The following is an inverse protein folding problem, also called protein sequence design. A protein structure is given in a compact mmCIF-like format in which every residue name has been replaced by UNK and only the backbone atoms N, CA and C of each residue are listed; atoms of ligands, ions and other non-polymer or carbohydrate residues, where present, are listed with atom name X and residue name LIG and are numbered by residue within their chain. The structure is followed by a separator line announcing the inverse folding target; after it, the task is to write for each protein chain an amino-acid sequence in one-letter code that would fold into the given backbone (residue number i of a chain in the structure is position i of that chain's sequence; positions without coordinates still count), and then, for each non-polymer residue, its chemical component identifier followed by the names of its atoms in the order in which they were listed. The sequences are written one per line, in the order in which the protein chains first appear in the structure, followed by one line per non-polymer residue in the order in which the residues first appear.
data_IF_309591060524
#
_entry.id   IF_309591060524
#
_cell.length_a   1.000
_cell.length_b   1.000
_cell.length_c   1.000
_cell.angle_alpha   90.00
_cell.angle_beta   90.00
_cell.angle_gamma   90.00
#
_symmetry.space_group_name_H-M   'P 1'
#
loop_
_entity.id
_entity.type
_entity.pdbx_description
1 polymer ?
#
# COMPACT_ATOMS: atom_id res chain seq x y z
N UNK A 1 62.81 59.24 -45.21
CA UNK A 1 61.08 59.40 -45.55
C UNK A 1 60.82 58.01 -45.53
N UNK A 2 59.97 57.58 -44.83
CA UNK A 2 58.75 56.36 -45.12
C UNK A 2 59.84 55.32 -44.70
N UNK A 3 58.81 53.89 -43.69
CA UNK A 3 58.00 53.85 -43.19
C UNK A 3 57.77 52.68 -42.74
N UNK A 4 57.12 52.23 -41.63
CA UNK A 4 56.54 50.74 -41.14
C UNK A 4 57.02 49.91 -41.84
N UNK A 5 57.14 48.34 -40.76
CA UNK A 5 56.47 47.99 -40.26
C UNK A 5 56.81 46.90 -39.33
N UNK A 6 56.78 46.65 -37.58
CA UNK A 6 56.52 46.12 -36.51
C UNK A 6 55.48 45.13 -36.95
N UNK A 7 55.88 43.83 -37.30
CA UNK A 7 54.72 42.63 -36.97
C UNK A 7 55.20 41.79 -35.55
N UNK A 8 54.39 41.91 -34.61
CA UNK A 8 53.92 41.56 -33.12
C UNK A 8 53.46 40.14 -33.77
N UNK A 9 54.31 38.72 -33.68
CA UNK A 9 53.90 37.84 -33.46
C UNK A 9 53.16 37.67 -32.10
N UNK A 10 51.69 36.95 -32.61
CA UNK A 10 51.12 36.63 -31.12
C UNK A 10 51.34 35.14 -31.03
N UNK A 11 51.36 35.08 -29.28
CA UNK A 11 51.65 33.68 -29.05
C UNK A 11 50.51 33.26 -28.39
N UNK A 12 49.92 32.13 -29.44
CA UNK A 12 48.34 31.57 -29.26
C UNK A 12 48.93 30.79 -28.02
N UNK A 13 47.88 31.35 -26.80
CA UNK A 13 47.97 30.61 -25.34
C UNK A 13 46.80 29.24 -26.10
N UNK A 14 46.93 28.16 -26.13
CA UNK A 14 46.38 27.05 -26.26
C UNK A 14 45.81 26.73 -25.06
N UNK A 15 44.43 27.65 -24.36
CA UNK A 15 43.73 27.09 -22.92
C UNK A 15 43.57 25.87 -23.51
N UNK A 16 43.72 24.37 -22.38
CA UNK A 16 42.97 23.22 -22.39
C UNK A 16 41.70 23.59 -21.70
N UNK A 17 40.53 23.08 -22.47
CA UNK A 17 39.42 22.92 -22.10
C UNK A 17 39.46 21.80 -20.79
N UNK A 18 39.14 22.22 -19.01
CA UNK A 18 39.02 21.42 -18.70
C UNK A 18 37.41 21.10 -18.64
N UNK A 19 37.26 19.43 -18.38
CA UNK A 19 35.99 19.06 -18.74
C UNK A 19 35.00 19.22 -17.44
N UNK A 20 34.13 19.71 -17.03
CA UNK A 20 33.10 19.85 -16.31
C UNK A 20 32.96 18.28 -16.17
N UNK A 21 33.51 18.01 -15.48
CA UNK A 21 32.34 16.57 -14.50
C UNK A 21 31.06 17.07 -14.27
N UNK A 22 30.08 16.76 -14.83
CA UNK A 22 28.41 17.14 -14.34
C UNK A 22 28.82 16.07 -13.21
N UNK A 23 28.66 16.40 -12.04
CA UNK A 23 27.77 15.80 -10.72
C UNK A 23 26.46 15.30 -11.22
N UNK A 24 26.25 14.25 -11.68
CA UNK A 24 24.41 13.67 -11.41
C UNK A 24 24.24 13.42 -10.47
N UNK A 25 24.05 14.65 -9.55
CA UNK A 25 22.86 14.82 -8.58
C UNK A 25 21.94 14.05 -8.77
N UNK A 26 21.69 12.68 -9.00
CA UNK A 26 20.16 11.79 -8.92
C UNK A 26 19.76 12.10 -7.83
N UNK A 27 19.01 12.93 -7.45
CA UNK A 27 17.99 13.53 -6.59
C UNK A 27 17.48 11.91 -6.33
N UNK A 28 17.52 11.70 -5.22
CA UNK A 28 16.76 10.02 -4.55
C UNK A 28 14.98 9.78 -4.85
N UNK A 29 15.07 8.65 -6.38
CA UNK A 29 13.40 9.29 -6.41
C UNK A 29 12.77 9.22 -5.40
N UNK A 30 11.86 9.95 -5.05
CA UNK A 30 10.58 10.14 -4.12
C UNK A 30 9.99 8.62 -3.82
N UNK A 31 9.97 7.89 -2.87
CA UNK A 31 8.84 6.86 -2.36
C UNK A 31 7.80 7.10 -3.07
N UNK A 32 7.10 6.02 -4.31
CA UNK A 32 5.48 5.83 -4.98
C UNK A 32 5.38 5.55 -3.44
N UNK A 33 4.14 6.39 -3.18
CA UNK A 33 2.77 5.59 -2.02
C UNK A 33 1.59 4.99 -3.38
N UNK A 34 1.41 3.82 -3.10
CA UNK A 34 0.08 3.28 -3.48
C UNK A 34 -1.22 2.96 -2.30
N UNK A 35 -2.59 2.96 -2.87
CA UNK A 35 -3.22 2.34 -2.22
C UNK A 35 -4.39 1.34 -2.65
N UNK A 36 -4.83 0.53 -2.32
CA UNK A 36 -6.10 -0.29 -2.60
C UNK A 36 -7.14 0.01 -1.91
N UNK A 37 -8.54 0.59 -2.44
CA UNK A 37 -9.39 1.33 -2.08
C UNK A 37 -10.67 0.34 -2.95
N UNK A 38 -10.31 -0.96 -3.75
CA UNK A 38 -10.81 -1.50 -4.69
C UNK A 38 -11.74 -1.17 -5.84
N UNK A 39 -11.70 -0.24 -5.69
CA UNK A 39 -12.82 0.79 -6.90
C UNK A 39 -12.14 1.22 -8.41
N UNK A 40 -10.28 0.73 -8.34
CA UNK A 40 -10.21 0.89 -9.59
C UNK A 40 -8.74 -0.07 -9.43
N UNK A 41 -8.23 -0.50 -10.50
CA UNK A 41 -7.04 -1.20 -10.64
C UNK A 41 -5.58 -0.80 -10.65
N UNK A 42 -4.57 -1.20 -10.81
CA UNK A 42 -3.12 -0.43 -10.92
C UNK A 42 -2.82 0.19 -12.00
N UNK A 43 -3.56 0.62 -13.17
CA UNK A 43 -3.57 1.25 -14.13
C UNK A 43 -4.96 2.77 -13.56
N UNK A 44 -5.47 2.57 -13.20
CA UNK A 44 -6.69 3.94 -12.69
C UNK A 44 -7.89 2.97 -13.46
N UNK A 45 -7.90 2.26 -13.76
CA UNK A 45 -9.62 2.10 -14.94
C UNK A 45 -10.98 0.91 -13.24
N UNK A 46 -11.29 1.83 -13.42
CA UNK A 46 -12.17 1.37 -12.65
C UNK A 46 -13.00 -0.04 -13.05
N UNK A 47 -12.89 -0.89 -12.04
CA UNK A 47 -13.11 -2.16 -11.72
C UNK A 47 -14.71 -2.24 -11.98
N UNK A 48 -15.55 -3.37 -12.68
CA UNK A 48 -16.82 -2.96 -13.05
C UNK A 48 -17.21 -4.24 -12.00
N UNK A 49 -18.44 -4.15 -11.57
CA UNK A 49 -19.00 -5.82 -10.89
C UNK A 49 -20.21 -5.60 -11.47
N UNK A 50 -20.41 -6.86 -12.13
CA UNK A 50 -21.50 -7.35 -12.78
C UNK A 50 -21.09 -6.93 -14.50
N UNK A 51 -21.35 -7.76 -15.49
CA UNK A 51 -21.51 -7.52 -16.78
C UNK A 51 -22.81 -6.84 -17.25
N UNK A 52 -23.11 -5.32 -17.32
CA UNK A 52 -23.97 -4.95 -17.88
C UNK A 52 -25.60 -4.19 -17.70
N UNK A 53 -25.92 -6.03 -16.45
CA UNK A 53 -27.17 -6.03 -16.58
C UNK A 53 -27.74 -5.87 -15.23
N UNK A 54 -28.68 -4.82 -14.76
CA UNK A 54 -28.28 -3.97 -13.55
C UNK A 54 -29.61 -4.80 -12.28
N UNK A 55 -29.31 -6.09 -12.58
CA UNK A 55 -29.70 -6.96 -11.55
C UNK A 55 -29.10 -8.12 -11.60
N UNK A 56 -27.90 -8.42 -11.85
CA UNK A 56 -27.33 -9.72 -11.57
C UNK A 56 -25.90 -9.17 -11.98
N UNK A 57 -25.48 -9.01 -10.63
CA UNK A 57 -24.09 -8.78 -10.17
C UNK A 57 -23.51 -7.93 -9.06
N UNK A 58 -23.63 -8.04 -8.18
CA UNK A 58 -22.97 -7.53 -6.78
C UNK A 58 -21.89 -7.57 -6.29
N UNK A 59 -20.85 -8.89 -6.64
CA UNK A 59 -19.69 -9.08 -6.76
C UNK A 59 -18.95 -9.79 -8.25
N UNK A 60 -17.42 -9.22 -8.28
CA UNK A 60 -16.51 -9.78 -8.81
C UNK A 60 -15.72 -9.84 -8.40
N UNK A 61 -15.30 -11.44 -8.75
CA UNK A 61 -14.18 -12.27 -8.32
C UNK A 61 -12.70 -11.68 -8.94
N UNK A 62 -12.09 -11.66 -7.68
CA UNK A 62 -10.18 -11.03 -8.38
C UNK A 62 -9.46 -11.75 -8.78
N UNK A 63 -8.61 -11.59 -9.53
CA UNK A 63 -7.54 -11.97 -9.97
C UNK A 63 -5.98 -11.44 -10.08
N UNK A 64 -5.90 -10.50 -11.28
CA UNK A 64 -4.58 -9.95 -11.08
C UNK A 64 -4.33 -8.14 -11.18
N UNK A 65 -5.71 -7.76 -10.82
CA UNK A 65 -5.73 -6.29 -10.99
C UNK A 65 -4.94 -5.68 -10.50
N UNK A 66 -3.80 -6.13 -9.38
CA UNK A 66 -3.20 -5.11 -8.75
C UNK A 66 -1.53 -5.63 -8.93
N UNK A 67 -1.47 -6.73 -9.83
CA UNK A 67 -0.20 -7.54 -10.32
C UNK A 67 0.86 -6.43 -10.74
N UNK A 68 0.87 -5.41 -11.72
CA UNK A 68 1.71 -4.26 -11.77
C UNK A 68 2.03 -3.82 -10.71
N UNK A 69 1.09 -3.70 -9.94
CA UNK A 69 2.25 -2.57 -8.50
C UNK A 69 2.82 -3.46 -7.72
N UNK A 70 2.94 -5.08 -8.09
CA UNK A 70 4.09 -6.02 -7.18
C UNK A 70 3.08 -6.25 -6.12
N UNK A 71 1.78 -6.72 -6.29
CA UNK A 71 0.61 -6.93 -5.31
C UNK A 71 -0.12 -8.14 -5.85
N UNK A 72 0.13 -9.66 -4.79
CA UNK A 72 -0.89 -10.49 -5.14
C UNK A 72 -1.67 -10.55 -4.07
N UNK A 73 -3.15 -10.67 -4.04
CA UNK A 73 -4.13 -11.67 -3.12
C UNK A 73 -4.43 -13.11 -3.23
N UNK A 74 -4.75 -13.24 -1.86
CA UNK A 74 -5.46 -14.64 -1.99
C UNK A 74 -5.56 -14.93 -0.82
N UNK A 75 -6.51 -16.20 -0.63
CA UNK A 75 -7.05 -16.49 0.94
C UNK A 75 -7.81 -17.50 1.33
N UNK A 76 -8.21 -17.89 2.37
CA UNK A 76 -8.65 -19.28 2.86
C UNK A 76 -9.62 -19.05 3.40
N UNK A 77 -10.55 -19.96 3.14
CA UNK A 77 -11.86 -20.32 3.67
C UNK A 77 -12.47 -20.90 5.10
N UNK A 78 -12.40 -20.72 5.73
CA UNK A 78 -12.20 -21.60 7.11
C UNK A 78 -13.74 -22.61 6.74
N UNK A 79 -14.84 -22.40 6.45
CA UNK A 79 -16.26 -23.45 6.08
C UNK A 79 -15.74 -24.27 5.54
N UNK A 80 -15.06 -23.95 4.60
CA UNK A 80 -14.90 -25.31 3.17
C UNK A 80 -13.34 -26.01 3.55
N UNK A 81 -12.56 -25.14 4.45
CA UNK A 81 -11.22 -25.61 4.45
C UNK A 81 -10.41 -25.87 3.25
N UNK A 82 -10.57 -24.67 2.18
CA UNK A 82 -9.68 -24.83 0.85
C UNK A 82 -9.42 -22.95 0.48
N UNK A 83 -9.06 -22.97 -0.13
CA UNK A 83 -8.58 -21.73 -1.28
C UNK A 83 -9.77 -20.97 -0.97
N UNK A 84 -9.82 -19.85 -0.56
CA UNK A 84 -11.10 -18.54 -0.55
C UNK A 84 -11.21 -18.09 -2.32
N UNK A 85 -12.69 -18.23 -2.30
CA UNK A 85 -12.87 -17.52 -3.25
C UNK A 85 -13.48 -15.27 -2.99
N UNK A 86 -12.19 -14.89 -3.40
CA UNK A 86 -12.21 -13.81 -3.02
C UNK A 86 -13.22 -12.59 -3.99
N UNK A 87 -14.02 -11.53 -3.26
CA UNK A 87 -15.08 -11.06 -3.94
C UNK A 87 -14.88 -9.78 -3.52
N UNK A 88 -15.11 -8.56 -4.91
CA UNK A 88 -15.24 -7.53 -4.84
C UNK A 88 -16.81 -6.79 -4.13
N UNK A 89 -17.72 -6.82 -3.47
CA UNK A 89 -18.76 -6.42 -2.81
C UNK A 89 -18.78 -4.99 -3.21
N UNK A 90 -20.32 -4.71 -4.05
CA UNK A 90 -20.30 -3.12 -4.47
C UNK A 90 -21.50 -2.89 -3.02
N UNK A 91 -21.01 -2.21 -1.88
CA UNK A 91 -21.42 -1.76 -0.72
C UNK A 91 -22.59 -0.71 -1.17
N UNK A 92 -22.50 -0.16 -2.31
CA UNK A 92 -23.81 0.89 -2.56
C UNK A 92 -25.13 0.21 -2.78
N UNK A 93 -24.40 -1.21 -3.87
CA UNK A 93 -25.93 -2.00 -4.20
C UNK A 93 -26.33 -3.08 -3.73
N UNK A 94 -25.96 -3.44 -2.39
CA UNK A 94 -25.85 -4.15 -1.60
C UNK A 94 -25.65 -5.93 -2.19
N UNK A 95 -26.33 -7.06 -1.36
CA UNK A 95 -26.24 -8.40 -1.78
C UNK A 95 -26.98 -9.11 -0.89
N UNK A 96 -26.64 -10.26 -0.78
CA UNK A 96 -27.39 -11.06 0.69
C UNK A 96 -27.07 -10.59 1.92
N UNK A 97 -25.41 -9.95 2.04
CA UNK A 97 -25.51 -9.31 2.94
C UNK A 97 -25.71 -7.49 2.61
N UNK A 98 -26.61 -7.36 4.13
CA UNK A 98 -26.76 -5.36 4.51
C UNK A 98 -26.01 -5.07 5.37
N UNK A 99 -25.28 -6.15 6.30
CA UNK A 99 -24.22 -5.34 7.18
C UNK A 99 -23.25 -4.53 6.83
N UNK A 100 -22.60 -5.17 5.43
CA UNK A 100 -21.93 -4.67 4.45
C UNK A 100 -21.95 -3.30 4.10
N UNK A 101 -22.83 -2.60 3.85
CA UNK A 101 -23.52 -1.40 3.07
C UNK A 101 -23.45 -0.34 3.68
N UNK A 102 -22.43 0.50 3.15
CA UNK A 102 -21.95 1.98 3.24
C UNK A 102 -22.52 3.37 2.70
N UNK A 103 -22.49 4.32 3.24
CA UNK A 103 -22.79 5.44 2.82
C UNK A 103 -24.44 6.21 4.01
N UNK A 104 -24.52 7.51 3.32
CA UNK A 104 -25.10 8.07 4.11
C UNK A 104 -25.97 7.32 5.48
N UNK A 105 -27.22 6.68 4.61
CA UNK A 105 -28.52 5.82 4.99
C UNK A 105 -27.57 4.69 6.01
N UNK A 106 -26.41 4.43 5.83
CA UNK A 106 -26.13 3.64 6.37
C UNK A 106 -25.18 4.30 8.17
N UNK A 107 -25.05 5.50 8.24
CA UNK A 107 -24.19 6.17 8.83
C UNK A 107 -22.55 5.65 8.77
N UNK A 108 -22.32 5.16 7.48
CA UNK A 108 -20.84 5.68 7.17
C UNK A 108 -20.63 5.86 6.17
N UNK A 109 -18.81 5.97 6.06
CA UNK A 109 -18.57 6.94 5.17
C UNK A 109 -18.98 5.79 3.42
N UNK A 110 -18.81 6.19 2.68
CA UNK A 110 -19.34 5.60 1.17
C UNK A 110 -18.05 5.06 0.55
N UNK A 111 -17.86 3.71 0.55
CA UNK A 111 -16.20 2.84 0.12
C UNK A 111 -16.43 2.55 -1.00
N UNK A 112 -17.35 2.21 -1.58
CA UNK A 112 -17.70 2.06 -3.32
C UNK A 112 -17.81 0.17 -3.18
N UNK A 113 -16.52 -0.31 -3.63
CA UNK A 113 -15.97 -1.82 -2.95
C UNK A 113 -15.50 -2.40 -2.24
N UNK A 114 -15.39 -3.05 -1.28
CA UNK A 114 -14.67 -3.85 -0.81
C UNK A 114 -14.51 -5.09 -0.87
N UNK A 115 -13.60 -5.93 -0.39
CA UNK A 115 -13.17 -6.92 -0.85
C UNK A 115 -13.45 -8.56 0.19
N UNK A 116 -14.63 -9.31 0.09
CA UNK A 116 -14.65 -10.03 0.78
C UNK A 116 -14.50 -11.96 0.82
N UNK A 117 -14.34 -12.64 1.57
CA UNK A 117 -14.14 -13.77 1.62
C UNK A 117 -15.80 -14.35 1.40
N UNK A 118 -15.67 -14.99 0.05
CA UNK A 118 -17.49 -15.10 -0.27
C UNK A 118 -17.71 -16.34 0.23
N UNK A 119 -18.89 -16.67 0.96
CA UNK A 119 -19.79 -17.80 2.00
C UNK A 119 -20.08 -18.49 0.47
N UNK A 120 -20.03 -20.08 1.06
CA UNK A 120 -20.31 -20.68 0.24
C UNK A 120 -22.01 -20.93 -0.02
N UNK A 121 -22.71 -20.42 -1.31
CA UNK A 121 -23.92 -20.64 -1.00
C UNK A 121 -24.81 -21.72 -0.82
N UNK A 122 -25.26 -22.01 0.06
CA UNK A 122 -26.20 -23.10 -0.05
C UNK A 122 -27.82 -23.07 -0.70
N UNK A 123 -27.96 -22.16 -1.64
CA UNK A 123 -28.88 -21.89 -2.81
C UNK A 123 -28.71 -23.08 -3.60
N UNK A 124 -29.73 -23.54 -4.05
CA UNK A 124 -29.35 -24.73 -4.88
C UNK A 124 -29.73 -24.19 -6.29
N UNK A 125 -30.39 -22.70 -6.39
CA UNK A 125 -30.37 -21.97 -7.49
C UNK A 125 -28.78 -21.91 -8.03
N UNK A 126 -28.43 -22.79 -8.67
CA UNK A 126 -27.13 -22.69 -9.53
C UNK A 126 -26.96 -21.69 -10.33
N UNK A 127 -26.10 -20.68 -10.15
CA UNK A 127 -25.26 -20.43 -11.19
C UNK A 127 -24.43 -21.90 -10.93
N UNK A 128 -24.41 -22.65 -11.80
CA UNK A 128 -23.59 -24.20 -12.39
C UNK A 128 -22.43 -23.35 -13.23
N UNK A 129 -21.76 -22.09 -12.59
CA UNK A 129 -20.58 -22.26 -13.36
C UNK A 129 -19.38 -23.11 -12.98
N UNK A 130 -18.12 -23.44 -13.58
CA UNK A 130 -17.02 -24.35 -12.96
C UNK A 130 -16.91 -24.04 -11.17
N UNK A 131 -17.24 -23.38 -11.42
CA UNK A 131 -16.48 -22.78 -9.54
C UNK A 131 -17.36 -23.24 -8.14
N UNK A 132 -18.33 -24.29 -8.55
CA UNK A 132 -18.36 -25.43 -7.34
C UNK A 132 -19.27 -24.56 -6.40
N UNK A 133 -20.34 -23.60 -6.12
CA UNK A 133 -21.12 -23.40 -5.47
C UNK A 133 -21.24 -21.60 -4.95
N UNK A 134 -20.50 -20.98 -5.44
CA UNK A 134 -20.78 -19.71 -5.06
C UNK A 134 -21.38 -18.51 -5.75
N UNK A 135 -22.41 -17.97 -5.12
CA UNK A 135 -23.19 -17.16 -5.60
C UNK A 135 -22.64 -15.57 -6.09
N UNK A 136 -22.15 -15.01 -7.02
CA UNK A 136 -21.98 -13.98 -7.38
C UNK A 136 -22.71 -13.02 -7.57
N UNK A 137 -24.00 -13.30 -8.56
CA UNK A 137 -25.38 -11.97 -8.13
C UNK A 137 -25.37 -11.97 -6.66
N UNK A 138 -25.36 -12.77 -5.84
CA UNK A 138 -25.81 -12.84 -3.91
C UNK A 138 -24.53 -12.64 -3.05
N UNK A 139 -23.38 -11.56 -3.41
CA UNK A 139 -22.27 -11.55 -2.50
C UNK A 139 -22.89 -11.87 -1.05
N UNK A 140 -22.19 -12.12 -0.08
CA UNK A 140 -22.54 -12.73 1.53
C UNK A 140 -20.74 -13.16 1.70
N UNK A 141 -20.31 -12.77 2.60
CA UNK A 141 -19.19 -12.40 3.41
C UNK A 141 -19.30 -13.92 4.26
N UNK A 142 -18.03 -14.45 4.59
CA UNK A 142 -18.14 -16.05 4.65
C UNK A 142 -17.91 -15.59 6.46
N UNK A 143 -19.27 -16.25 7.32
CA UNK A 143 -19.43 -15.80 8.74
C UNK A 143 -18.60 -17.05 9.35
N UNK A 144 -17.65 -18.22 8.74
CA UNK A 144 -16.84 -18.89 9.47
C UNK A 144 -15.57 -18.33 9.34
N UNK A 145 -15.32 -17.05 8.58
CA UNK A 145 -14.23 -16.19 8.49
C UNK A 145 -12.64 -17.10 7.66
N UNK A 146 -11.43 -16.86 7.79
CA UNK A 146 -10.82 -17.30 7.26
C UNK A 146 -9.74 -16.29 7.16
N UNK A 147 -8.81 -16.15 6.04
CA UNK A 147 -7.55 -14.82 6.36
C UNK A 147 -7.30 -14.34 4.75
N UNK A 148 -6.99 -13.60 4.58
CA UNK A 148 -6.68 -12.92 3.30
C UNK A 148 -5.32 -12.48 3.64
N UNK A 149 -4.08 -12.67 2.43
CA UNK A 149 -2.82 -12.42 2.06
C UNK A 149 -2.74 -11.33 1.59
N UNK A 150 -2.13 -10.21 1.32
CA UNK A 150 -1.50 -9.67 0.30
C UNK A 150 0.00 -9.43 0.20
N UNK A 151 0.34 -10.14 -0.65
CA UNK A 151 2.04 -10.46 -0.98
C UNK A 151 2.53 -9.61 -1.72
N UNK A 152 3.55 -8.90 -1.42
CA UNK A 152 3.86 -8.04 -2.06
C UNK A 152 5.45 -8.19 -2.82
N UNK A 153 5.68 -8.54 -3.89
CA UNK A 153 6.70 -9.14 -4.79
C UNK A 153 8.16 -8.39 -3.89
N UNK A 154 8.13 -7.11 -3.50
CA UNK A 154 9.11 -6.48 -2.59
C UNK A 154 8.66 -6.19 -1.47
N UNK A 155 10.30 -5.81 -0.60
CA UNK A 155 9.89 -4.81 0.96
C UNK A 155 8.75 -4.00 0.43
N UNK A 156 8.02 -3.59 1.56
CA UNK A 156 7.18 -2.01 1.20
C UNK A 156 7.17 -1.46 2.44
N UNK A 157 6.60 -0.36 2.90
CA UNK A 157 6.16 0.52 4.09
C UNK A 157 5.47 0.18 4.10
N UNK A 158 4.60 -0.12 4.83
CA UNK A 158 3.00 -0.60 5.21
C UNK A 158 2.60 0.56 5.68
N UNK A 159 1.47 1.07 5.37
CA UNK A 159 1.13 2.45 5.81
C UNK A 159 -0.45 2.32 6.85
N UNK A 160 -1.60 1.52 6.18
CA UNK A 160 -2.04 0.89 7.05
C UNK A 160 -3.51 0.33 6.19
N UNK A 161 -4.67 0.35 6.91
CA UNK A 161 -5.62 -0.44 5.85
C UNK A 161 -6.72 -0.58 6.90
N UNK A 162 -8.19 -0.39 5.81
CA UNK A 162 -9.40 -0.20 6.62
C UNK A 162 -9.92 -1.01 6.53
N UNK A 163 -11.05 -1.67 7.78
CA UNK A 163 -12.10 -2.80 8.07
C UNK A 163 -13.45 -2.26 7.78
N UNK A 164 -14.21 -3.40 7.41
CA UNK A 164 -15.58 -2.68 7.48
C UNK A 164 -16.55 -4.26 8.10
N UNK A 165 -17.19 -3.72 9.32
CA UNK A 165 -18.19 -4.66 10.00
C UNK A 165 -17.24 -5.78 10.95
N UNK A 166 -16.63 -5.18 11.63
CA UNK A 166 -15.42 -5.91 12.00
C UNK A 166 -15.89 -6.11 13.80
N UNK A 167 -16.76 -5.34 14.59
CA UNK A 167 -16.67 -4.86 15.92
C UNK A 167 -17.67 -5.73 16.99
N UNK A 168 -18.47 -6.68 15.91
CA UNK A 168 -19.18 -7.80 16.77
C UNK A 168 -19.04 -9.12 16.25
N UNK A 169 -18.03 -9.22 15.89
CA UNK A 169 -17.67 -10.82 14.95
C UNK A 169 -17.37 -11.86 16.18
N UNK A 170 -17.41 -11.35 17.32
CA UNK A 170 -16.95 -12.46 18.25
C UNK A 170 -15.62 -12.38 19.22
N UNK A 171 -14.48 -11.45 18.08
CA UNK A 171 -13.46 -11.07 18.79
C UNK A 171 -12.50 -12.46 17.91
N UNK A 172 -11.36 -12.16 17.94
CA UNK A 172 -10.10 -13.09 17.45
C UNK A 172 -9.74 -12.33 15.83
N UNK A 173 -10.13 -10.80 16.01
CA UNK A 173 -9.43 -10.75 14.76
C UNK A 173 -7.52 -10.07 14.79
N UNK A 174 -6.89 -10.15 13.63
CA UNK A 174 -5.71 -10.17 13.56
C UNK A 174 -5.11 -9.59 12.38
N UNK A 175 -4.43 -9.20 12.64
CA UNK A 175 -3.16 -8.39 11.46
C UNK A 175 -1.82 -8.98 11.16
N UNK A 176 -1.28 -9.58 10.61
CA UNK A 176 -0.09 -10.66 11.13
C UNK A 176 1.04 -9.76 9.92
N UNK A 177 1.84 -9.28 10.05
CA UNK A 177 2.74 -8.36 8.84
C UNK A 177 4.22 -9.55 9.16
N UNK A 178 4.78 -10.19 7.66
CA UNK A 178 6.13 -11.01 7.98
C UNK A 178 7.13 -9.81 7.02
N UNK A 179 8.48 -10.26 7.24
CA UNK A 179 9.46 -9.98 6.17
C UNK A 179 9.71 -10.76 5.06
N UNK A 180 10.82 -10.33 4.36
CA UNK A 180 11.24 -11.26 3.43
C UNK A 180 11.49 -12.86 3.58
N UNK A 181 11.86 -12.78 5.37
CA UNK A 181 12.00 -13.73 6.09
C UNK A 181 11.41 -14.96 6.10
N UNK A 182 10.00 -14.42 6.25
CA UNK A 182 9.01 -14.90 6.79
C UNK A 182 8.75 -15.20 8.23
N UNK A 183 9.27 -14.59 8.93
CA UNK A 183 9.07 -14.12 10.14
C UNK A 183 8.40 -12.65 10.35
N UNK A 184 7.10 -13.33 11.11
CA UNK A 184 6.39 -12.23 11.85
C UNK A 184 7.00 -11.18 12.73
N UNK A 185 7.02 -10.02 11.68
CA UNK A 185 7.21 -8.75 12.84
C UNK A 185 6.30 -7.56 13.23
N UNK A 186 5.29 -7.89 12.23
CA UNK A 186 3.94 -7.04 13.16
C UNK A 186 2.80 -8.22 13.79
N UNK A 187 2.06 -7.57 14.58
CA UNK A 187 1.07 -8.65 15.31
C UNK A 187 0.12 -7.31 15.89
N UNK A 188 -1.07 -7.13 15.30
CA UNK A 188 -2.50 -6.42 15.55
C UNK A 188 -3.20 -7.10 15.94
N UNK A 189 -3.66 -6.71 17.31
CA UNK A 189 -4.83 -7.48 17.79
C UNK A 189 -6.10 -6.37 17.85
N UNK A 190 -6.79 -6.27 16.63
CA UNK A 190 -7.68 -5.42 16.01
C UNK A 190 -8.83 -5.26 17.49
N UNK A 191 -9.33 -6.44 18.15
CA UNK A 191 -10.19 -6.48 19.10
C UNK A 191 -9.82 -5.47 20.55
N UNK A 192 -8.43 -5.74 21.17
CA UNK A 192 -7.92 -4.61 21.61
C UNK A 192 -7.72 -3.37 20.99
N UNK A 193 -7.22 -2.99 19.48
CA UNK A 193 -7.47 -1.44 19.78
C UNK A 193 -9.21 -1.07 19.57
N UNK A 194 -9.97 -1.71 19.27
CA UNK A 194 -11.91 -1.57 19.34
C UNK A 194 -11.85 -1.41 20.73
N UNK A 195 -11.78 -2.12 21.49
CA UNK A 195 -11.99 -2.34 23.23
C UNK A 195 -11.30 -1.21 23.56
N UNK A 196 -10.25 -0.26 23.45
CA UNK A 196 -9.74 1.06 23.87
C UNK A 196 -10.09 2.13 22.98
N UNK A 197 -10.57 1.67 22.00
CA UNK A 197 -11.26 2.88 21.01
C UNK A 197 -13.06 3.37 21.97
N UNK A 198 -13.63 1.91 22.06
CA UNK A 198 -14.65 2.09 23.07
C UNK A 198 -14.99 2.69 24.65
N UNK A 199 -14.07 2.26 25.36
CA UNK A 199 -13.43 2.75 26.34
C UNK A 199 -12.76 4.19 26.69
N UNK A 200 -12.25 4.80 25.87
CA UNK A 200 -11.60 5.72 25.62
C UNK A 200 -12.66 7.11 25.24
N UNK A 201 -13.43 6.62 24.05
CA UNK A 201 -14.13 8.27 23.17
C UNK A 201 -15.84 7.43 23.71
N UNK A 202 -15.76 6.64 24.38
CA UNK A 202 -17.19 5.94 24.63
C UNK A 202 -18.54 4.84 23.76
N UNK A 203 -19.01 4.56 24.59
CA UNK A 203 -20.15 3.31 23.88
C UNK A 203 -20.92 4.03 22.70
N UNK A 204 -20.91 5.21 22.56
CA UNK A 204 -22.58 5.80 21.18
C UNK A 204 -21.25 6.11 20.13
N UNK A 205 -21.79 5.31 19.40
CA UNK A 205 -20.92 5.54 17.99
C UNK A 205 -20.80 6.59 17.35
N UNK A 206 -21.64 7.62 17.44
CA UNK A 206 -22.17 9.06 16.99
C UNK A 206 -20.95 10.44 17.57
N UNK A 207 -20.53 9.79 18.97
CA UNK A 207 -19.52 10.41 19.70
C UNK A 207 -18.35 9.89 19.36
N UNK A 208 -18.27 8.85 18.97
CA UNK A 208 -16.70 8.20 18.95
C UNK A 208 -16.38 8.17 17.25
N UNK A 209 -17.09 8.78 16.58
CA UNK A 209 -17.01 8.93 15.12
C UNK A 209 -15.72 9.72 15.17
N UNK A 210 -14.66 9.53 13.79
CA UNK A 210 -13.62 10.35 13.77
C UNK A 210 -12.84 10.00 14.76
N UNK A 211 -12.86 9.68 15.51
CA UNK A 211 -11.94 9.77 17.28
C UNK A 211 -10.81 8.39 16.90
N UNK A 212 -9.72 8.83 17.34
CA UNK A 212 -8.57 7.86 17.27
C UNK A 212 -8.27 7.48 18.39
N UNK A 213 -7.47 6.05 18.72
CA UNK A 213 -6.77 5.42 19.66
C UNK A 213 -5.21 5.04 19.15
N UNK A 214 -4.43 4.93 19.60
CA UNK A 214 -2.85 3.93 19.45
C UNK A 214 -2.63 3.27 20.70
N UNK A 215 -2.31 2.09 19.73
CA UNK A 215 -1.78 1.45 20.87
C UNK A 215 -0.56 0.42 19.71
N UNK A 216 0.81 0.32 20.45
CA UNK A 216 1.70 -0.26 20.08
C UNK A 216 2.05 0.05 18.64
N UNK A 217 2.22 1.30 18.08
CA UNK A 217 2.58 2.08 16.97
C UNK A 217 1.25 1.75 15.75
N UNK A 218 0.42 1.53 16.15
CA UNK A 218 -0.82 1.56 15.56
C UNK A 218 -1.98 2.57 15.51
N UNK A 219 -2.54 3.71 15.14
CA UNK A 219 -4.14 4.21 15.55
C UNK A 219 -4.68 3.75 14.65
N UNK A 220 -5.81 3.30 15.50
CA UNK A 220 -7.12 3.02 14.45
C UNK A 220 -7.88 4.40 14.87
N UNK A 221 -8.97 4.74 13.64
CA UNK A 221 -9.63 5.71 13.83
C UNK A 221 -11.12 4.87 13.00
N UNK A 222 -12.22 5.31 13.89
CA UNK A 222 -13.46 5.37 13.24
C UNK A 222 -13.77 5.67 12.64
N UNK A 223 -14.45 5.33 10.84
CA UNK A 223 -14.62 5.99 10.07
C UNK A 223 -15.91 6.24 9.87
N UNK A 224 -17.02 6.39 10.92
CA UNK A 224 -18.50 6.52 10.90
C UNK A 224 -19.08 7.02 12.04
N UNK A 225 -20.27 6.68 12.32
CA UNK A 225 -21.63 6.64 13.38
C UNK A 225 -21.58 5.41 13.84
N UNK A 226 -20.99 4.39 13.07
CA UNK A 226 -21.94 2.88 13.34
C UNK A 226 -20.83 1.87 14.14
N UNK A 227 -21.35 1.21 14.95
CA UNK A 227 -20.92 -0.11 15.85
C UNK A 227 -21.93 -1.13 15.35
N UNK A 228 -21.04 -2.34 15.58
CA UNK A 228 -21.47 -3.11 14.97
C UNK A 228 -22.05 -3.08 13.23
N UNK A 229 -23.02 -3.91 12.86
CA UNK A 229 -23.49 -3.29 11.73
C UNK A 229 -22.84 -1.95 10.51
N UNK A 230 -22.47 -2.27 9.59
CA UNK A 230 -21.64 -1.41 8.87
C UNK A 230 -20.59 -0.75 9.39
N UNK A 231 -19.79 -1.69 10.34
CA UNK A 231 -18.84 -0.10 11.14
C UNK A 231 -17.77 -0.27 10.52
N UNK A 232 -17.15 0.97 10.21
CA UNK A 232 -15.57 1.48 9.12
C UNK A 232 -14.48 1.75 10.15
N UNK A 233 -13.69 1.24 10.59
CA UNK A 233 -12.51 1.46 10.73
C UNK A 233 -11.22 1.16 10.12
N UNK A 234 -10.34 2.57 10.37
CA UNK A 234 -9.30 2.79 9.39
C UNK A 234 -7.93 2.67 10.21
N UNK A 235 -7.01 1.88 9.99
CA UNK A 235 -5.84 1.65 10.90
C UNK A 235 -4.32 2.01 10.53
N UNK A 236 -3.94 2.80 10.95
CA UNK A 236 -2.67 3.85 10.31
C UNK A 236 -1.52 2.65 10.62
N UNK A 237 -0.34 2.18 10.51
CA UNK A 237 0.81 1.53 11.35
C UNK A 237 2.02 2.57 11.25
N UNK A 238 2.68 2.44 12.02
CA UNK A 238 4.00 3.04 12.18
C UNK A 238 4.94 2.59 11.44
N UNK A 239 5.67 2.78 10.47
CA UNK A 239 7.04 2.39 10.30
C UNK A 239 7.15 0.69 10.42
N UNK A 240 6.33 -0.35 9.38
CA UNK A 240 5.91 -1.70 9.26
C UNK A 240 6.73 -1.45 8.28
N UNK A 241 7.85 -2.18 8.14
CA UNK A 241 8.50 -3.01 6.84
C UNK A 241 8.24 -4.51 6.59
N UNK A 242 7.47 -4.69 5.64
CA UNK A 242 7.01 -6.11 5.12
C UNK A 242 6.74 -6.38 3.78
N UNK A 243 6.99 -7.76 3.14
CA UNK A 243 6.45 -7.91 2.06
C UNK A 243 5.33 -8.89 1.96
N UNK A 244 4.98 -9.62 3.37
CA UNK A 244 3.11 -9.75 3.46
C UNK A 244 2.57 -9.01 4.54
N UNK A 245 1.46 -9.20 4.29
CA UNK A 245 0.42 -8.82 5.30
C UNK A 245 -0.92 -9.69 5.52
N UNK A 246 -1.41 -10.37 6.15
CA UNK A 246 -2.27 -11.52 6.60
C UNK A 246 -3.10 -11.01 7.91
N UNK A 247 -4.54 -10.84 7.27
CA UNK A 247 -5.67 -10.35 8.07
C UNK A 247 -6.41 -11.72 8.24
N UNK A 248 -6.41 -12.06 9.44
CA UNK A 248 -7.24 -12.77 9.86
C UNK A 248 -8.80 -12.78 10.39
N UNK A 249 -9.47 -13.60 9.96
CA UNK A 249 -11.46 -13.62 10.46
C UNK A 249 -11.99 -14.47 10.87
N UNK A 250 -12.19 -14.54 12.33
CA UNK A 250 -12.73 -15.63 12.60
C UNK A 250 -14.19 -15.71 13.23
N UNK A 251 -14.80 -14.38 12.12
CA UNK A 251 -16.36 -14.17 11.29
C UNK A 251 -16.12 -13.47 10.04
N UNK A 252 -17.89 -12.92 9.92
CA UNK A 252 -17.97 -11.74 8.99
C UNK A 252 -16.83 -11.06 8.78
N UNK A 253 -16.94 -10.22 8.01
CA UNK A 253 -16.35 -8.88 7.68
C UNK A 253 -15.61 -8.68 6.51
N UNK A 254 -15.05 -7.24 5.61
CA UNK A 254 -14.37 -6.84 4.76
C UNK A 254 -13.42 -5.68 5.04
N UNK A 255 -12.22 -6.01 3.98
CA UNK A 255 -11.26 -5.09 3.68
C UNK A 255 -11.70 -4.13 2.42
N UNK A 256 -11.96 -2.95 3.50
CA UNK A 256 -12.08 -1.58 2.61
C UNK A 256 -10.84 -1.23 1.81
N UNK A 257 -9.82 -1.40 2.38
CA UNK A 257 -8.53 -0.71 1.46
C UNK A 257 -7.02 -0.94 2.21
N UNK A 258 -6.15 -1.31 1.82
CA UNK A 258 -4.45 -0.77 1.79
C UNK A 258 -4.02 0.05 1.66
N UNK A 259 -2.97 0.51 2.32
CA UNK A 259 -2.11 1.75 1.98
C UNK A 259 -0.56 1.06 2.30
N UNK A 260 0.43 1.25 1.24
CA UNK A 260 1.92 1.37 1.67
C UNK A 260 2.51 2.03 0.98
N UNK A 261 3.68 2.66 0.48
CA UNK A 261 5.00 3.35 0.16
C UNK A 261 6.43 2.01 -0.51
N UNK A 262 7.02 2.21 -1.37
CA UNK A 262 8.16 1.91 -1.79
C UNK A 262 8.92 2.10 -0.30
N UNK A 263 9.86 0.59 -0.27
CA UNK A 263 10.51 1.43 1.09
C UNK A 263 11.80 1.78 0.61
N UNK A 264 12.36 3.17 1.34
CA UNK A 264 13.47 4.07 0.64
C UNK A 264 14.63 2.86 0.27
N UNK A 265 15.16 3.24 -0.84
CA UNK A 265 16.24 2.40 -0.94
C UNK A 265 17.22 2.78 -0.09
N UNK A 266 17.99 2.19 0.31
CA UNK A 266 18.83 1.97 1.33
C UNK A 266 20.05 3.32 0.78
N UNK A 267 19.91 4.31 1.73
CA UNK A 267 21.20 5.39 1.49
C UNK A 267 22.49 4.84 0.83
N UNK A 268 22.76 5.28 -0.40
CA UNK A 268 24.05 5.08 -0.53
C UNK A 268 24.81 6.34 0.19
N UNK A 269 25.43 6.14 0.86
CA UNK A 269 26.57 6.75 1.45
C UNK A 269 27.32 7.79 0.20
N UNK A 270 26.87 9.20 0.20
CA UNK A 270 27.67 9.44 -0.92
C UNK A 270 28.61 9.49 -0.66
N UNK A 271 29.23 9.06 -2.32
CA UNK A 271 30.98 8.70 -2.20
C UNK A 271 31.47 9.79 -1.96
N UNK A 272 32.08 9.89 -0.91
CA UNK A 272 32.35 11.16 -0.21
C UNK A 272 32.87 12.09 -0.68
N UNK A 273 32.70 13.33 -1.40
CA UNK A 273 33.24 13.84 -2.18
C UNK A 273 35.07 14.90 -2.18
N UNK A 274 34.76 14.40 -0.83
CA UNK A 274 35.95 14.89 -0.03
C UNK A 274 37.25 13.99 -0.10
N UNK A 275 37.17 12.75 -0.74
CA UNK A 275 37.98 11.38 -1.25
C UNK A 275 37.61 11.68 -2.58
N UNK A 276 37.55 12.10 -3.59
CA UNK A 276 37.62 11.74 -4.50
C UNK A 276 38.24 13.49 -5.05
N UNK A 277 37.88 14.54 -4.29
CA UNK A 277 38.50 15.93 -4.24
C UNK A 277 40.14 16.05 -3.98
N UNK A 278 40.30 15.11 -2.92
CA UNK A 278 41.49 15.23 -1.90
C UNK A 278 42.57 14.11 -3.24
N UNK A 279 41.98 13.68 -3.93
CA UNK A 279 42.79 12.79 -4.63
C UNK A 279 43.02 13.58 -6.07
N UNK A 280 42.44 14.31 -6.64
CA UNK A 280 42.53 15.57 -7.44
C UNK A 280 43.41 16.64 -6.73
N UNK A 281 43.46 16.85 -5.62
CA UNK A 281 44.49 17.90 -5.40
C UNK A 281 45.99 17.60 -5.01
N UNK A 282 45.63 16.67 -5.03
CA UNK A 282 47.11 15.60 -5.02
C UNK A 282 47.36 15.80 -5.83
N UNK A 283 47.35 15.37 -6.90
CA UNK A 283 47.65 15.40 -8.73
C UNK A 283 47.85 16.62 -9.38
N UNK A 284 47.05 17.47 -8.85
CA UNK A 284 47.40 19.01 -8.83
C UNK A 284 48.72 19.73 -8.71
N UNK A 285 48.69 19.58 -6.89
CA UNK A 285 50.23 20.09 -5.97
C UNK A 285 51.53 19.36 -6.85
N UNK A 286 51.65 17.86 -7.20
CA UNK A 286 53.27 17.56 -7.67
C UNK A 286 53.53 18.14 -8.99
N UNK A 287 52.33 18.53 -9.94
CA UNK A 287 53.05 19.10 -11.42
C UNK A 287 53.14 20.74 -11.15
N UNK A 288 52.34 21.73 -10.06
CA UNK A 288 52.77 22.73 -9.73
C UNK A 288 54.26 23.04 -9.12
N UNK A 289 54.95 21.59 -8.69
CA UNK A 289 56.46 21.58 -8.06
C UNK A 289 57.09 20.95 -8.62
N UNK A 290 57.02 20.38 -9.89
CA UNK A 290 57.95 20.36 -10.86
C UNK A 290 58.26 21.21 -12.19
N UNK A 291 57.44 22.20 -12.46
CA UNK A 291 57.03 23.58 -13.11
C UNK A 291 58.51 24.61 -12.74
N UNK A 292 58.74 24.62 -11.48
CA UNK A 292 59.33 25.78 -10.87
C UNK A 292 60.99 25.49 -10.07
N UNK A 293 61.00 24.46 -10.80
CA UNK A 293 62.56 23.49 -10.91
C UNK A 293 62.93 23.71 -12.21
N UNK A 294 62.55 24.40 -13.90
CA UNK A 294 62.93 24.90 -14.76
C UNK A 294 63.17 26.14 -15.20
N UNK A 295 64.02 27.05 -14.37
CA UNK A 295 64.44 28.47 -14.75
C UNK A 295 66.16 28.79 -14.02
N UNK A 296 66.77 27.88 -15.43
CA UNK A 296 68.20 28.27 -15.30
C UNK A 296 68.13 28.85 -17.00
#
# INVERSE_FOLDING_TARGET
MNIHKRLTQRWLVTGTAIAVLGLLSGSAAQAKDYRVDFNEDAFGNRIKVGNGNVRDGAGELIDDEWADWGLNINGWNNRTNSAAKLLLYDTSRGGADNDLRTGANWGTASQGKVLIIQEKSNDHRKDTGADGGYNLHNPDDEARGGYINFDFDKEVKFGGFSLLDIDDNGGGIFVEGFDDSNNRVMNISVDALIALHKTTNGLNAADAAGKSVTLNGVTLTQAGNRWGDNSLFSFKVDDAHLTRVKLNYPGSGAVAGLQWSDAEPPRVPEPSATAGVLLLGLVGARRLRQRQGQTV
#
